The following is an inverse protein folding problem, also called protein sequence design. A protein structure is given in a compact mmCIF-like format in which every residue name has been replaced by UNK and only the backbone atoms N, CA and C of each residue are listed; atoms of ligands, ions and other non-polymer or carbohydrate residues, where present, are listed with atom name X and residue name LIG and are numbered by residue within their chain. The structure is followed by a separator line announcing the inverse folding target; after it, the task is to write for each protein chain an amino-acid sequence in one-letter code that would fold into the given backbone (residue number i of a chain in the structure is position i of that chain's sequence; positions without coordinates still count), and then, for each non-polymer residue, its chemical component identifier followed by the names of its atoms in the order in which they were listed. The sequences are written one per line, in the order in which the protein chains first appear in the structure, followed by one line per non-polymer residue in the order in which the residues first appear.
data_IF_857735864450
#
_entry.id   IF_857735864450
#
_cell.length_a   1.000
_cell.length_b   1.000
_cell.length_c   1.000
_cell.angle_alpha   90.00
_cell.angle_beta   90.00
_cell.angle_gamma   90.00
#
_symmetry.space_group_name_H-M   'P 1'
#
loop_
_entity.id
_entity.type
_entity.pdbx_description
1 polymer ?
#
# COMPACT_ATOMS: atom_id res chain seq x y z
N UNK A 1 0.18 18.44 -29.64
CA UNK A 1 -0.26 16.62 -29.16
C UNK A 1 1.22 16.25 -28.68
N UNK A 2 1.23 16.01 -27.36
CA UNK A 2 2.69 15.97 -26.50
C UNK A 2 2.57 13.82 -26.94
N UNK A 3 3.43 13.67 -27.48
CA UNK A 3 3.66 12.35 -27.45
C UNK A 3 3.86 11.64 -26.09
N UNK A 4 2.42 10.56 -25.61
CA UNK A 4 2.93 10.00 -24.51
C UNK A 4 4.07 9.39 -25.07
N UNK A 5 5.10 9.28 -24.35
CA UNK A 5 6.40 8.37 -25.36
C UNK A 5 6.09 6.78 -23.72
N UNK A 6 5.94 5.82 -23.85
CA UNK A 6 6.24 5.14 -23.06
C UNK A 6 7.31 4.94 -22.26
N UNK A 7 6.93 5.13 -20.71
CA UNK A 7 7.70 5.20 -19.77
C UNK A 7 8.67 4.08 -19.48
N UNK A 8 9.23 3.74 -19.82
CA UNK A 8 10.69 2.34 -19.70
C UNK A 8 10.58 2.63 -18.05
N UNK A 9 9.73 1.71 -17.25
CA UNK A 9 9.80 1.29 -15.90
C UNK A 9 11.40 1.14 -15.57
N UNK A 10 12.06 1.79 -15.10
CA UNK A 10 13.27 1.27 -14.61
C UNK A 10 13.07 -0.32 -13.65
N UNK A 11 13.76 -1.12 -14.05
CA UNK A 11 13.44 -2.69 -13.11
C UNK A 11 13.50 -2.35 -12.02
N UNK A 12 13.97 -1.25 -10.81
CA UNK A 12 14.10 -0.63 -9.76
C UNK A 12 13.08 -0.31 -9.37
N UNK A 13 12.26 0.29 -9.92
CA UNK A 13 10.58 1.08 -9.97
C UNK A 13 9.57 -0.20 -9.98
N UNK A 14 9.83 -1.09 -10.20
CA UNK A 14 8.97 -2.40 -10.74
C UNK A 14 8.59 -2.87 -9.17
N UNK A 15 10.31 -3.30 -8.40
CA UNK A 15 10.87 -4.07 -7.38
C UNK A 15 10.20 -3.38 -6.11
N UNK A 16 10.07 -1.25 -6.63
CA UNK A 16 9.78 -0.70 -5.27
C UNK A 16 7.84 -0.62 -5.45
N UNK A 17 7.53 -0.48 -6.69
CA UNK A 17 5.85 -0.83 -6.23
C UNK A 17 5.67 -2.21 -5.81
N UNK A 18 6.32 -3.27 -6.45
CA UNK A 18 5.93 -4.38 -5.47
C UNK A 18 6.02 -4.26 -4.47
N UNK A 19 7.09 -4.12 -3.66
CA UNK A 19 7.19 -3.72 -2.44
C UNK A 19 6.47 -3.21 -1.49
N UNK A 20 6.15 -2.07 -1.65
CA UNK A 20 5.22 -0.74 -1.28
C UNK A 20 3.79 -1.21 -1.15
N UNK A 21 3.72 -2.22 -2.59
CA UNK A 21 1.94 -2.93 -2.52
C UNK A 21 1.70 -3.81 -1.38
N UNK A 22 2.86 -4.70 -1.04
CA UNK A 22 2.56 -5.98 -0.46
C UNK A 22 2.58 -5.34 1.15
N UNK A 23 3.40 -4.67 1.40
CA UNK A 23 3.60 -3.66 3.01
C UNK A 23 1.92 -2.68 3.42
N UNK A 24 1.48 -2.33 2.26
CA UNK A 24 0.47 -1.71 2.36
C UNK A 24 -1.30 -2.53 2.12
N UNK A 25 -1.07 -4.00 1.95
CA UNK A 25 -1.84 -4.81 1.83
C UNK A 25 -1.47 -5.12 3.39
N UNK A 26 -0.55 -5.60 4.10
CA UNK A 26 -0.50 -5.92 5.28
C UNK A 26 -1.16 -4.36 6.21
N UNK A 27 -0.89 -3.79 6.10
CA UNK A 27 -1.01 -2.51 6.79
C UNK A 27 -2.50 -2.58 6.91
N UNK A 28 -3.47 -3.19 5.47
CA UNK A 28 -4.71 -2.49 5.16
C UNK A 28 -5.33 -3.87 6.13
N UNK A 29 -4.81 -5.01 6.13
CA UNK A 29 -5.08 -6.33 6.84
C UNK A 29 -5.00 -5.98 8.18
N UNK A 30 -4.32 -5.32 8.88
CA UNK A 30 -4.05 -5.90 10.67
C UNK A 30 -4.89 -4.32 10.60
N UNK A 31 -5.17 -3.03 9.86
CA UNK A 31 -6.79 -1.98 10.06
C UNK A 31 -7.60 -2.93 10.23
N UNK A 32 -8.10 -3.54 9.29
CA UNK A 32 -9.49 -4.01 9.38
C UNK A 32 -9.39 -4.98 10.25
N UNK A 33 -8.03 -5.69 10.70
CA UNK A 33 -7.70 -6.81 11.98
C UNK A 33 -8.06 -6.36 13.71
N UNK A 34 -7.48 -4.92 13.44
CA UNK A 34 -7.89 -4.29 14.81
C UNK A 34 -9.44 -3.83 15.07
N UNK A 35 -10.08 -3.38 14.11
CA UNK A 35 -11.02 -2.90 13.87
C UNK A 35 -11.84 -4.49 14.56
N UNK A 36 -11.93 -5.05 13.87
CA UNK A 36 -12.74 -6.50 14.10
C UNK A 36 -12.27 -7.27 15.43
N UNK A 37 -11.75 -6.88 16.04
CA UNK A 37 -10.92 -7.70 17.40
C UNK A 37 -10.67 -6.58 18.59
N UNK A 38 -11.01 -5.26 17.97
CA UNK A 38 -10.97 -4.43 19.09
C UNK A 38 -12.62 -3.27 18.90
N UNK A 39 -12.94 -3.34 17.79
CA UNK A 39 -14.29 -2.03 17.43
C UNK A 39 -13.15 -0.41 17.11
N UNK A 40 -11.94 -0.78 17.41
CA UNK A 40 -11.50 0.77 17.02
C UNK A 40 -10.65 0.06 15.63
N UNK A 41 -10.93 1.11 15.47
CA UNK A 41 -10.10 1.42 13.61
C UNK A 41 -8.33 1.95 13.83
N UNK A 42 -8.45 2.37 14.87
CA UNK A 42 -7.09 3.21 15.97
C UNK A 42 -6.81 2.27 16.77
N UNK A 43 -6.16 1.55 17.34
CA UNK A 43 -5.94 1.12 19.12
C UNK A 43 -5.23 2.27 19.81
N UNK A 44 -5.63 2.91 20.49
CA UNK A 44 -5.19 4.23 21.53
C UNK A 44 -5.14 5.26 21.22
N UNK A 45 -5.41 5.74 20.01
CA UNK A 45 -5.70 6.89 19.55
C UNK A 45 -7.13 7.70 20.42
N UNK A 46 -7.53 7.73 21.36
CA UNK A 46 -8.25 8.41 22.44
C UNK A 46 -9.48 7.21 22.71
#
# INVERSE_FOLDING_TARGET
MKKNEPKIVEKEKIVAEKLNGRFAMLGFVALVGAYLTTGQIIPGFI
#
